data_IF_672677215992
#
_entry.id   IF_672677215992
#
_cell.length_a   1.000
_cell.length_b   1.000
_cell.length_c   1.000
_cell.angle_alpha   90.00
_cell.angle_beta   90.00
_cell.angle_gamma   90.00
#
_symmetry.space_group_name_H-M   'P 1'
#
loop_
_entity.id
_entity.type
_entity.pdbx_description
1 polymer ?
#
# COMPACT_ATOMS: atom_id res chain seq x y z
N UNK A 1 -6.21 16.52 -13.30
CA UNK A 1 -7.01 16.18 -11.86
C UNK A 1 -6.16 15.41 -11.05
N UNK A 2 -5.66 14.07 -11.73
CA UNK A 2 -5.13 12.76 -10.87
C UNK A 2 -3.78 13.37 -10.31
N UNK A 3 -2.50 14.72 -10.74
CA UNK A 3 -1.55 15.08 -10.29
C UNK A 3 -2.05 15.68 -8.88
N UNK A 4 -3.58 16.00 -8.32
CA UNK A 4 -3.45 16.18 -7.10
C UNK A 4 -4.02 15.17 -5.99
N UNK A 5 -4.60 14.33 -6.33
CA UNK A 5 -4.68 13.10 -5.44
C UNK A 5 -3.57 12.46 -5.36
N UNK A 6 -2.74 11.90 -5.79
CA UNK A 6 -1.58 11.39 -5.76
C UNK A 6 -0.54 11.79 -5.10
N UNK A 7 -0.90 13.02 -4.61
CA UNK A 7 0.33 13.52 -3.50
C UNK A 7 -0.62 14.06 -2.40
N UNK A 8 -1.69 14.26 -2.04
CA UNK A 8 -2.32 14.09 -1.22
C UNK A 8 -2.46 12.93 -0.10
N UNK A 9 -2.19 11.08 -0.93
CA UNK A 9 -2.36 10.04 -0.19
C UNK A 9 -0.40 9.91 -0.33
N UNK A 10 0.83 9.85 -0.78
CA UNK A 10 2.00 10.32 -0.48
C UNK A 10 1.72 11.36 0.97
N UNK A 11 1.75 12.38 0.69
CA UNK A 11 1.79 13.06 2.29
C UNK A 11 0.90 12.44 3.09
N UNK A 12 -0.75 11.82 3.19
CA UNK A 12 -1.09 11.10 4.12
C UNK A 12 0.01 9.77 4.89
N UNK A 13 0.51 9.09 3.77
CA UNK A 13 1.42 8.04 4.29
C UNK A 13 2.75 8.21 4.35
N UNK A 14 3.29 9.50 4.26
CA UNK A 14 4.60 9.66 4.55
C UNK A 14 5.01 10.99 5.35
N UNK A 15 4.19 12.09 6.26
CA UNK A 15 3.85 12.67 6.54
C UNK A 15 3.85 12.35 8.48
N UNK A 16 4.13 11.13 8.47
CA UNK A 16 4.37 10.19 9.63
C UNK A 16 5.89 9.92 10.49
N UNK A 17 6.29 9.95 9.73
CA UNK A 17 8.05 9.86 9.43
C UNK A 17 8.76 11.11 9.59
N UNK A 18 10.11 11.19 10.52
CA UNK A 18 11.18 12.12 10.69
C UNK A 18 12.17 11.16 10.27
N UNK A 19 12.82 11.65 9.13
CA UNK A 19 13.77 11.02 8.55
C UNK A 19 15.25 11.49 9.24
N UNK A 20 15.90 10.79 10.30
CA UNK A 20 17.26 11.25 10.53
C UNK A 20 18.29 10.61 9.72
N UNK A 21 18.35 9.40 9.14
CA UNK A 21 19.05 8.72 8.20
C UNK A 21 18.36 8.46 7.01
N UNK A 22 19.37 8.87 5.58
CA UNK A 22 19.27 8.02 4.41
C UNK A 22 18.67 6.60 4.45
N UNK A 23 19.48 5.60 5.11
CA UNK A 23 19.20 3.99 5.00
C UNK A 23 17.24 4.49 5.77
N UNK A 24 17.08 4.48 6.53
CA UNK A 24 15.92 4.75 7.05
C UNK A 24 14.85 5.40 5.65
N UNK A 25 15.22 6.21 5.03
CA UNK A 25 14.55 7.29 4.09
C UNK A 25 14.67 5.67 2.97
N UNK A 26 15.64 5.30 2.54
CA UNK A 26 15.57 4.27 1.45
C UNK A 26 14.41 3.38 1.91
N UNK A 27 14.50 2.27 3.27
CA UNK A 27 13.55 1.39 3.60
C UNK A 27 12.17 1.98 3.42
N UNK A 28 11.95 3.32 3.70
CA UNK A 28 10.73 3.80 3.91
C UNK A 28 10.24 3.89 2.65
N UNK A 29 10.52 4.44 1.59
CA UNK A 29 10.42 4.90 0.39
C UNK A 29 10.32 3.40 -0.14
N UNK A 30 11.04 2.53 -0.02
CA UNK A 30 11.26 1.29 -0.57
C UNK A 30 9.53 0.43 -0.55
N UNK A 31 9.55 0.43 0.86
CA UNK A 31 8.21 -0.42 1.26
C UNK A 31 6.82 0.54 0.59
N UNK A 32 7.07 1.94 1.28
CA UNK A 32 5.76 2.27 0.65
C UNK A 32 5.51 2.44 -1.59
N UNK A 33 6.20 2.47 -1.91
CA UNK A 33 6.65 2.25 -3.63
C UNK A 33 6.21 0.39 -3.58
N UNK A 34 6.40 -0.15 -2.96
CA UNK A 34 6.14 -1.69 -3.20
C UNK A 34 4.81 -1.65 -2.66
N UNK A 35 4.06 -1.31 -1.81
CA UNK A 35 2.54 -1.00 -1.30
C UNK A 35 1.60 -0.29 -1.94
N UNK A 36 2.44 0.91 -2.71
CA UNK A 36 1.50 1.76 -3.80
C UNK A 36 1.14 0.68 -5.02
N UNK A 37 2.23 0.16 -5.94
CA UNK A 37 2.24 -0.51 -6.60
C UNK A 37 1.53 -1.94 -6.41
N UNK A 38 1.25 -2.63 -5.86
CA UNK A 38 1.17 -4.16 -5.49
C UNK A 38 -0.14 -4.07 -4.64
N UNK A 39 -0.45 -3.30 -3.61
CA UNK A 39 -1.55 -3.37 -2.69
C UNK A 39 -2.20 -2.49 -2.62
N UNK A 40 -2.21 -1.65 -3.14
CA UNK A 40 -3.25 -0.21 -3.11
C UNK A 40 -3.98 -0.39 -3.89
N UNK A 41 -5.28 -0.26 -3.39
CA UNK A 41 -6.53 -0.23 -4.66
C UNK A 41 -6.40 1.32 -5.31
N UNK A 42 -6.28 1.66 -6.34
CA UNK A 42 -6.36 2.61 -7.46
C UNK A 42 -7.35 2.86 -7.64
N UNK A 43 -8.25 3.96 -7.55
CA UNK A 43 -9.64 4.40 -7.84
C UNK A 43 -9.40 4.90 -9.28
N UNK A 44 -8.06 5.07 -10.10
CA UNK A 44 -8.14 5.43 -11.33
C UNK A 44 -7.91 4.55 -12.22
N UNK A 45 -7.82 3.28 -11.89
CA UNK A 45 -7.88 2.16 -12.33
C UNK A 45 -8.56 0.92 -12.14
N UNK A 46 -9.57 1.16 -11.29
CA UNK A 46 -10.43 0.13 -10.53
C UNK A 46 -10.05 -0.90 -9.94
N UNK A 47 -8.61 -0.77 -9.53
CA UNK A 47 -8.17 -2.01 -8.88
C UNK A 47 -6.69 -2.16 -8.59
N UNK A 48 -5.93 -2.63 -8.09
CA UNK A 48 -4.23 -2.66 -7.89
C UNK A 48 -3.43 -3.06 -9.39
N UNK A 49 -2.81 -1.29 -9.36
CA UNK A 49 -1.63 -1.68 -10.48
C UNK A 49 -1.12 -2.86 -10.84
N UNK A 50 -0.26 -3.56 -10.19
CA UNK A 50 -0.08 -4.52 -10.47
C UNK A 50 -0.30 -5.77 -9.09
N UNK A 51 -1.19 -6.64 -9.14
CA UNK A 51 -1.19 -7.14 -8.01
C UNK A 51 0.07 -8.51 -7.71
N UNK A 52 0.01 -8.26 -6.06
CA UNK A 52 1.06 -9.28 -5.71
C UNK A 52 0.41 -10.68 -6.07
N UNK A 53 1.18 -12.28 -6.80
CA UNK A 53 0.42 -13.36 -7.21
C UNK A 53 -0.52 -13.64 -6.97
N UNK A 54 -0.40 -13.93 -5.19
CA UNK A 54 -2.11 -14.12 -4.36
C UNK A 54 -3.02 -13.11 -4.39
N UNK A 55 -2.85 -11.87 -4.98
CA UNK A 55 -4.37 -11.59 -5.21
C UNK A 55 -4.59 -11.33 -6.44
N UNK A 56 -4.37 -11.96 -7.40
CA UNK A 56 -4.60 -12.32 -8.70
C UNK A 56 -5.64 -13.12 -8.76
N UNK A 57 -5.65 -14.12 -7.65
CA UNK A 57 -7.06 -15.35 -7.56
C UNK A 57 -7.93 -14.65 -7.34
N UNK A 58 -8.93 -15.76 -7.62
CA UNK A 58 -10.25 -15.17 -7.55
C UNK A 58 -10.63 -14.97 -5.84
N UNK A 59 -11.06 -14.44 -5.12
CA UNK A 59 -10.85 -13.64 -4.27
C UNK A 59 -12.27 -15.46 -3.40
N UNK A 60 -11.85 -15.60 -2.33
CA UNK A 60 -12.08 -17.02 -1.74
C UNK A 60 -13.47 -16.70 -1.11
N UNK A 61 -14.40 -17.09 -1.18
CA UNK A 61 -16.20 -17.36 -1.02
C UNK A 61 -16.11 -17.27 0.61
N UNK A 62 -15.34 -17.60 1.69
CA UNK A 62 -15.47 -17.29 3.00
C UNK A 62 -13.86 -17.18 3.06
N UNK A 63 -13.96 -16.38 4.07
CA UNK A 63 -12.11 -16.11 4.74
C UNK A 63 -11.98 -15.11 5.82
N UNK A 64 -11.30 -14.83 6.63
CA UNK A 64 -10.71 -14.03 7.31
C UNK A 64 -10.25 -12.76 6.64
N UNK A 65 -10.66 -11.75 6.97
CA UNK A 65 -10.08 -10.29 6.94
C UNK A 65 -8.70 -10.57 7.56
N UNK A 66 -7.66 -10.17 6.84
CA UNK A 66 -6.38 -9.77 8.17
C UNK A 66 -5.56 -8.36 7.40
N UNK A 67 -5.59 -7.90 7.76
CA UNK A 67 -4.76 -6.19 7.85
C UNK A 67 -3.06 -6.58 8.68
N UNK A 68 -2.48 -6.61 7.41
CA UNK A 68 -1.00 -6.59 7.03
C UNK A 68 -0.18 -4.82 7.77
N UNK A 69 0.29 -5.15 8.66
CA UNK A 69 0.69 -3.58 8.77
C UNK A 69 1.82 -3.52 7.55
N UNK A 70 1.50 -2.22 7.14
CA UNK A 70 2.86 -1.52 6.26
C UNK A 70 3.49 -0.29 6.95
N UNK A 71 4.60 0.32 6.62
CA UNK A 71 4.97 1.46 7.01
C UNK A 71 5.03 1.34 8.49
N UNK A 72 5.78 1.04 8.97
CA UNK A 72 5.28 1.09 10.80
C UNK A 72 3.91 0.83 11.19
N UNK A 73 2.67 0.39 10.17
CA UNK A 73 1.75 0.54 10.63
C UNK A 73 0.49 1.41 10.22
N UNK A 74 1.29 2.42 9.76
CA UNK A 74 0.69 3.85 9.19
C UNK A 74 -0.28 3.21 8.53
N UNK A 75 0.17 2.46 6.85
CA UNK A 75 -0.94 1.94 6.00
C UNK A 75 -0.92 0.20 6.74
N UNK A 76 -2.41 -0.08 6.16
CA UNK A 76 -2.75 -1.35 6.17
C UNK A 76 -3.04 -2.41 4.63
N UNK A 77 -2.15 -3.15 4.36
CA UNK A 77 -2.72 -4.31 3.38
C UNK A 77 -3.40 -5.34 3.92
N UNK A 78 -4.90 -4.92 3.11
CA UNK A 78 -6.26 -5.87 3.70
C UNK A 78 -6.20 -7.04 2.73
N UNK A 79 -6.12 -8.16 3.87
CA UNK A 79 -6.35 -9.18 2.39
C UNK A 79 -6.85 -10.15 3.08
N UNK A 80 -7.73 -11.09 2.25
CA UNK A 80 -8.73 -12.32 2.49
C UNK A 80 -7.97 -13.59 2.42
N UNK A 81 -8.05 -14.23 3.47
CA UNK A 81 -7.20 -15.28 4.07
C UNK A 81 -8.18 -16.66 4.22
N UNK A 82 -8.22 -17.61 3.27
CA UNK A 82 -9.27 -19.10 3.31
C UNK A 82 -8.73 -19.74 4.43
#
# INVERSE_FOLDING_TARGET
MLRQRYRKDTEEALNHFIFLRIDHIRRVVSEYVRYYNHARPSQAIHGIPDPYPELKQSLPSTGKLVALPVLGGVQHDYRLIA
#
